data_IF_854176144876
#
_entry.id   IF_854176144876
#
_cell.length_a   1.000
_cell.length_b   1.000
_cell.length_c   1.000
_cell.angle_alpha   90.00
_cell.angle_beta   90.00
_cell.angle_gamma   90.00
#
_symmetry.space_group_name_H-M   'P 1'
#
loop_
_entity.id
_entity.type
_entity.pdbx_description
1 polymer ?
#
# COMPACT_ATOMS: atom_id res chain seq x y z
N UNK A 1 -52.31 60.07 -15.60
CA UNK A 1 -51.65 58.94 -14.25
C UNK A 1 -50.78 58.03 -15.18
N UNK A 2 -49.58 58.02 -14.21
CA UNK A 2 -48.45 58.15 -13.47
C UNK A 2 -48.84 56.59 -14.12
N UNK A 3 -47.38 55.81 -14.30
CA UNK A 3 -46.90 54.32 -14.29
C UNK A 3 -45.78 54.23 -14.54
N UNK A 4 -44.72 54.70 -14.24
CA UNK A 4 -43.74 54.13 -15.00
C UNK A 4 -42.73 53.05 -14.10
N UNK A 5 -41.99 52.21 -15.09
CA UNK A 5 -40.83 51.64 -14.45
C UNK A 5 -41.04 49.67 -13.80
N UNK A 6 -40.72 48.93 -14.00
CA UNK A 6 -39.53 48.11 -13.38
C UNK A 6 -39.54 46.99 -14.48
N UNK A 7 -38.29 46.68 -15.41
CA UNK A 7 -37.24 46.13 -15.31
C UNK A 7 -36.81 44.73 -15.65
N UNK A 8 -36.20 44.37 -15.74
CA UNK A 8 -35.23 42.97 -16.48
C UNK A 8 -35.16 41.93 -15.29
N UNK A 9 -35.01 40.75 -15.77
CA UNK A 9 -34.50 39.51 -15.34
C UNK A 9 -34.79 38.32 -16.26
N UNK A 10 -33.88 37.61 -17.30
CA UNK A 10 -33.74 36.70 -17.50
C UNK A 10 -33.08 35.73 -16.64
N UNK A 11 -33.58 34.24 -15.82
CA UNK A 11 -32.75 33.68 -15.29
C UNK A 11 -33.11 32.37 -15.67
N UNK A 12 -32.31 31.95 -16.61
CA UNK A 12 -32.29 30.49 -17.26
C UNK A 12 -31.17 29.90 -15.85
N UNK A 13 -31.77 28.70 -15.06
CA UNK A 13 -31.33 27.40 -14.03
C UNK A 13 -30.82 26.69 -15.14
N UNK A 14 -29.59 26.83 -15.12
CA UNK A 14 -28.93 25.34 -15.84
C UNK A 14 -28.65 24.68 -14.65
N UNK A 15 -29.21 23.55 -13.80
CA UNK A 15 -28.53 23.07 -12.62
C UNK A 15 -27.32 21.80 -13.54
N UNK A 16 -25.85 22.50 -13.38
CA UNK A 16 -24.89 21.81 -13.73
C UNK A 16 -24.67 20.50 -13.12
N UNK A 17 -25.56 19.01 -13.16
CA UNK A 17 -24.82 17.76 -12.36
C UNK A 17 -23.49 17.35 -13.25
N UNK A 18 -22.58 17.81 -12.00
CA UNK A 18 -20.85 17.64 -11.81
C UNK A 18 -20.49 16.47 -10.86
N UNK A 19 -20.81 15.75 -12.32
CA UNK A 19 -20.41 14.18 -11.86
C UNK A 19 -19.33 14.29 -10.84
N UNK A 20 -19.28 14.08 -9.65
CA UNK A 20 -17.98 13.27 -8.79
C UNK A 20 -17.27 12.65 -9.81
N UNK A 21 -16.33 12.86 -11.06
CA UNK A 21 -15.59 11.50 -11.30
C UNK A 21 -14.82 11.12 -9.88
N UNK A 22 -15.14 10.05 -9.41
CA UNK A 22 -14.22 9.34 -8.78
C UNK A 22 -12.69 9.07 -9.69
N UNK A 23 -11.51 9.88 -9.55
CA UNK A 23 -10.34 9.11 -9.95
C UNK A 23 -10.41 8.06 -9.22
N UNK A 24 -10.71 6.88 -9.97
CA UNK A 24 -10.15 5.30 -9.61
C UNK A 24 -8.63 5.55 -9.93
N UNK A 25 -7.30 5.78 -9.12
CA UNK A 25 -6.55 5.58 -8.78
C UNK A 25 -6.05 4.17 -9.95
N UNK A 26 -5.74 4.06 -11.19
CA UNK A 26 -5.07 2.85 -11.65
C UNK A 26 -4.43 2.07 -11.82
N UNK A 27 -3.42 2.91 -10.46
CA UNK A 27 -2.16 2.34 -10.02
C UNK A 27 -2.42 0.94 -8.93
N UNK A 28 -3.85 1.27 -8.60
CA UNK A 28 -3.89 0.10 -7.98
C UNK A 28 -3.95 -2.03 -8.51
N UNK A 29 -5.16 -1.75 -9.43
CA UNK A 29 -4.71 -2.64 -10.69
C UNK A 29 -3.38 -3.02 -10.87
N UNK A 30 -2.27 -2.25 -10.49
CA UNK A 30 -0.45 -3.21 -10.30
C UNK A 30 -0.60 -4.11 -9.66
N UNK A 31 -0.95 -4.13 -8.25
CA UNK A 31 -0.57 -4.59 -7.21
C UNK A 31 -0.71 -6.07 -7.69
N UNK A 32 -1.48 -6.53 -8.28
CA UNK A 32 -1.19 -7.95 -8.35
C UNK A 32 -0.71 -8.21 -9.36
N UNK A 33 -0.48 -7.70 -10.32
CA UNK A 33 0.50 -8.22 -11.61
C UNK A 33 2.10 -7.84 -11.51
N UNK A 34 2.26 -7.39 -10.32
CA UNK A 34 3.77 -7.28 -10.14
C UNK A 34 4.62 -8.06 -9.01
N UNK A 35 5.72 -7.93 -8.95
CA UNK A 35 6.31 -8.54 -8.58
C UNK A 35 7.12 -7.41 -7.37
N UNK A 36 6.92 -6.73 -6.42
CA UNK A 36 7.40 -6.29 -5.62
C UNK A 36 8.68 -6.39 -5.08
N UNK A 37 10.06 -5.29 -5.66
CA UNK A 37 11.16 -5.47 -4.24
C UNK A 37 11.02 -4.43 -3.41
N UNK A 38 11.39 -4.60 -2.12
CA UNK A 38 11.30 -3.89 -1.04
C UNK A 38 12.93 -3.32 -1.08
N UNK A 39 12.88 -2.04 -1.30
CA UNK A 39 14.08 -0.90 -1.28
C UNK A 39 14.22 -0.37 0.30
N UNK A 40 13.49 0.20 0.96
CA UNK A 40 13.65 0.53 2.00
C UNK A 40 12.88 0.03 3.04
N UNK A 41 13.10 -0.36 4.28
CA UNK A 41 12.39 -0.65 5.46
C UNK A 41 12.43 0.74 6.43
N UNK A 42 11.06 0.96 6.95
CA UNK A 42 11.18 2.19 7.83
C UNK A 42 10.60 1.60 9.27
N UNK A 43 11.68 1.63 10.07
CA UNK A 43 11.00 1.21 11.48
C UNK A 43 10.65 2.05 12.27
N UNK A 44 10.85 3.61 11.58
CA UNK A 44 10.42 5.06 11.90
C UNK A 44 10.23 5.50 10.69
N UNK A 45 9.45 6.99 10.74
CA UNK A 45 9.21 7.60 9.07
C UNK A 45 10.33 8.15 8.65
N UNK A 46 11.35 8.87 10.03
CA UNK A 46 12.18 9.95 9.29
C UNK A 46 13.57 9.46 8.98
N UNK A 47 13.59 7.82 9.64
CA UNK A 47 15.08 7.34 8.92
C UNK A 47 14.55 5.77 8.21
N UNK A 48 14.95 6.07 7.11
CA UNK A 48 14.72 4.98 6.02
C UNK A 48 15.90 4.07 6.49
N UNK A 49 15.96 2.98 6.46
CA UNK A 49 17.05 2.05 6.41
C UNK A 49 16.80 1.45 4.72
N UNK A 50 17.75 2.30 3.97
CA UNK A 50 17.90 1.65 2.77
C UNK A 50 18.26 -0.24 2.36
N UNK A 51 17.59 -1.03 1.77
CA UNK A 51 18.21 -1.92 1.85
C UNK A 51 19.61 -2.00 0.82
N UNK A 52 20.82 -2.44 1.18
CA UNK A 52 21.92 -2.72 0.75
C UNK A 52 22.21 -3.13 -0.92
N UNK A 53 22.43 -2.72 -1.75
CA UNK A 53 22.77 -3.02 -2.89
C UNK A 53 23.02 -4.52 -3.43
N UNK A 54 23.99 -5.10 -2.58
CA UNK A 54 24.29 -6.55 -2.61
C UNK A 54 23.02 -7.43 -2.39
N UNK A 55 22.09 -6.79 -1.69
CA UNK A 55 20.75 -7.87 -1.19
C UNK A 55 19.49 -7.29 -2.58
N UNK A 56 19.58 -6.37 -3.70
CA UNK A 56 18.74 -6.03 -4.60
C UNK A 56 18.27 -7.61 -5.36
N UNK A 57 16.92 -7.59 -5.57
CA UNK A 57 15.93 -8.08 -6.06
C UNK A 57 15.67 -9.45 -5.02
N UNK A 58 16.60 -9.57 -3.53
CA UNK A 58 16.62 -10.51 -2.82
C UNK A 58 14.37 -10.65 -2.10
N UNK A 59 14.84 -9.28 -0.91
CA UNK A 59 13.45 -9.14 -0.35
C UNK A 59 12.44 -8.69 -1.28
N UNK A 60 11.66 -9.53 -1.48
CA UNK A 60 10.16 -8.85 -2.51
C UNK A 60 8.77 -9.98 -2.09
N UNK A 61 7.98 -9.45 -2.66
CA UNK A 61 6.04 -9.74 -2.28
C UNK A 61 5.96 -9.32 -3.82
N UNK A 62 5.05 -10.82 -3.76
CA UNK A 62 3.51 -10.65 -4.85
C UNK A 62 2.31 -10.87 -4.24
N UNK A 63 1.24 -10.20 -4.73
CA UNK A 63 0.15 -10.27 -4.15
C UNK A 63 -0.98 -10.81 -5.18
N UNK A 64 -1.45 -11.49 -4.64
CA UNK A 64 -2.89 -12.15 -5.53
C UNK A 64 -4.45 -11.48 -4.84
N UNK A 65 -5.37 -11.88 -5.20
CA UNK A 65 -6.64 -11.84 -4.43
C UNK A 65 -6.75 -11.80 -3.11
N UNK A 66 -6.37 -13.06 -2.69
CA UNK A 66 -6.42 -13.77 -1.09
C UNK A 66 -5.36 -14.04 -0.49
N UNK A 67 -3.97 -13.59 -1.33
CA UNK A 67 -2.51 -14.44 -0.63
C UNK A 67 -1.11 -13.20 -0.92
N UNK A 68 -0.50 -13.29 -0.25
CA UNK A 68 0.91 -12.71 -0.43
C UNK A 68 1.42 -13.73 -0.36
N UNK A 69 3.03 -13.78 -1.10
CA UNK A 69 4.35 -14.67 -1.40
C UNK A 69 5.40 -13.86 -1.60
N UNK A 70 6.27 -14.26 -1.16
CA UNK A 70 7.54 -13.21 -1.42
C UNK A 70 8.57 -14.18 -0.55
N UNK A 71 9.83 -13.02 -0.02
CA UNK A 71 10.97 -13.80 0.78
C UNK A 71 11.49 -12.72 1.07
N UNK A 72 12.15 -12.45 2.90
CA UNK A 72 11.84 -11.70 3.11
C UNK A 72 13.55 -10.97 3.50
N UNK A 73 14.46 -12.15 2.94
CA UNK A 73 15.87 -11.76 2.71
C UNK A 73 16.53 -12.87 3.39
N UNK A 74 15.90 -13.83 3.96
CA UNK A 74 16.72 -14.86 4.51
C UNK A 74 15.33 -16.54 3.65
N UNK A 75 14.45 -16.17 3.69
CA UNK A 75 13.48 -17.35 4.05
C UNK A 75 12.35 -16.78 3.12
N UNK A 76 12.21 -18.01 2.41
CA UNK A 76 10.19 -17.45 1.67
C UNK A 76 9.28 -17.52 2.81
N UNK A 77 8.30 -16.47 2.44
CA UNK A 77 7.02 -16.15 2.90
C UNK A 77 5.86 -16.61 2.18
N UNK A 78 5.01 -16.96 3.20
CA UNK A 78 4.03 -16.89 2.06
C UNK A 78 2.46 -16.45 3.52
N UNK A 79 1.53 -15.87 2.74
CA UNK A 79 0.66 -15.32 3.71
C UNK A 79 -0.75 -15.42 2.99
N UNK A 80 -2.07 -15.57 3.81
CA UNK A 80 -3.06 -15.12 3.51
C UNK A 80 -4.00 -13.56 3.51
N UNK A 81 -4.39 -13.03 3.10
CA UNK A 81 -4.28 -11.57 3.32
C UNK A 81 -5.88 -11.22 2.52
N UNK A 82 -6.39 -10.02 3.62
CA UNK A 82 -7.57 -9.62 3.28
C UNK A 82 -7.58 -8.39 2.81
N UNK A 83 -8.70 -7.81 1.83
CA UNK A 83 -8.27 -6.88 1.35
C UNK A 83 -9.72 -5.94 1.87
N UNK A 84 -9.46 -4.30 2.13
CA UNK A 84 -10.41 -3.76 2.36
C UNK A 84 -10.46 -2.33 1.52
N UNK A 85 -11.36 -1.13 1.66
CA UNK A 85 -11.63 -0.21 1.48
C UNK A 85 -11.41 0.46 2.82
N UNK A 86 -11.40 1.91 2.10
CA UNK A 86 -11.17 2.75 3.92
C UNK A 86 -12.20 2.76 4.57
N UNK A 87 -13.59 2.62 4.63
CA UNK A 87 -14.56 2.26 4.98
C UNK A 87 -14.60 0.80 6.01
N UNK A 88 -13.55 0.48 5.72
CA UNK A 88 -13.21 -1.31 6.32
C UNK A 88 -13.99 -2.39 5.32
N UNK A 89 -14.79 -2.46 4.60
CA UNK A 89 -15.37 -3.06 3.81
C UNK A 89 -14.54 -3.79 2.76
N UNK A 90 -14.82 -5.60 2.68
CA UNK A 90 -14.45 -6.48 2.04
C UNK A 90 -14.01 -5.47 0.59
N UNK A 91 -12.96 -5.25 0.24
CA UNK A 91 -12.77 -5.29 -1.72
C UNK A 91 -11.80 -6.20 -2.29
N UNK A 92 -11.76 -6.22 -3.83
CA UNK A 92 -11.18 -6.55 -4.61
C UNK A 92 -9.99 -5.51 -4.14
N UNK A 93 -8.43 -6.58 -4.39
CA UNK A 93 -7.19 -5.91 -4.54
C UNK A 93 -6.83 -4.80 -4.86
N UNK A 94 -7.42 -4.68 -5.99
CA UNK A 94 -7.12 -3.40 -7.28
C UNK A 94 -8.44 -1.93 -6.66
N UNK A 95 -9.07 -2.09 -5.66
CA UNK A 95 -9.39 -1.17 -5.43
C UNK A 95 -9.45 -0.80 -3.68
N UNK A 96 -8.55 -1.57 -2.98
CA UNK A 96 -7.99 -2.01 -1.62
C UNK A 96 -7.48 -0.42 -1.16
N UNK A 97 -7.97 -0.16 -0.21
CA UNK A 97 -6.83 0.89 0.92
C UNK A 97 -5.86 0.27 1.76
N UNK A 98 -6.55 -0.81 2.16
CA UNK A 98 -6.13 -1.53 3.12
C UNK A 98 -5.72 -3.68 2.40
N UNK A 99 -4.13 -3.95 3.67
CA UNK A 99 -4.19 -5.27 3.05
C UNK A 99 -4.24 -6.01 4.78
N UNK A 100 -5.00 -6.85 5.18
CA UNK A 100 -4.26 -7.49 6.39
C UNK A 100 -4.08 -8.76 6.40
N UNK A 101 -3.05 -9.34 7.43
CA UNK A 101 -2.50 -10.38 6.73
C UNK A 101 -2.77 -11.65 7.72
N UNK A 102 -3.75 -12.09 7.54
CA UNK A 102 -4.82 -12.82 8.18
C UNK A 102 -3.75 -13.85 9.02
N UNK A 103 -2.85 -14.59 8.22
CA UNK A 103 -1.62 -15.37 8.67
C UNK A 103 -0.48 -15.52 7.64
N UNK A 104 0.55 -15.66 8.65
CA UNK A 104 2.01 -15.29 7.70
C UNK A 104 2.37 -16.44 8.00
N UNK A 105 3.07 -17.49 7.24
CA UNK A 105 3.83 -18.60 7.48
C UNK A 105 4.98 -18.12 7.08
N UNK A 106 6.50 -17.96 7.81
CA UNK A 106 8.21 -17.69 7.60
C UNK A 106 8.61 -19.05 7.53
N UNK A 107 9.24 -19.79 6.18
CA UNK A 107 9.93 -20.73 6.29
C UNK A 107 11.58 -20.64 7.15
N UNK A 108 11.94 -21.98 7.05
CA UNK A 108 13.35 -21.65 7.35
C UNK A 108 13.77 -20.99 6.53
N UNK A 109 15.12 -20.40 7.63
CA UNK A 109 16.54 -19.55 6.98
C UNK A 109 17.08 -20.29 6.30
N UNK A 110 17.94 -19.37 5.27
CA UNK A 110 19.24 -20.19 4.82
C UNK A 110 20.02 -20.21 5.57
N UNK A 111 20.63 -21.53 5.84
CA UNK A 111 22.21 -21.78 6.94
C UNK A 111 22.87 -19.85 6.37
N UNK A 112 23.05 -19.69 5.71
CA UNK A 112 24.33 -18.29 5.54
C UNK A 112 23.77 -16.93 6.04
N UNK A 113 22.05 -17.26 6.32
CA UNK A 113 21.16 -16.23 6.89
C UNK A 113 22.66 -15.21 8.25
N UNK A 114 23.22 -14.45 7.78
CA UNK A 114 24.17 -13.72 8.82
C UNK A 114 24.11 -12.12 8.60
N UNK A 115 24.66 -11.68 9.11
CA UNK A 115 25.06 -10.09 9.26
C UNK A 115 24.44 -8.98 8.44
N UNK A 116 23.90 -8.25 7.25
CA UNK A 116 22.98 -7.47 7.19
C UNK A 116 21.87 -8.08 6.80
N UNK A 117 22.01 -9.08 5.98
CA UNK A 117 21.04 -10.22 5.57
C UNK A 117 19.93 -10.65 6.53
N UNK A 118 20.72 -10.92 7.76
CA UNK A 118 19.93 -11.50 8.88
C UNK A 118 19.09 -10.21 9.62
N UNK A 119 19.85 -9.20 9.16
CA UNK A 119 19.35 -8.11 10.32
C UNK A 119 17.82 -7.38 9.20
N UNK A 120 18.50 -7.64 7.98
CA UNK A 120 17.12 -6.98 6.92
C UNK A 120 16.04 -7.98 6.73
N UNK A 121 16.10 -9.75 6.94
CA UNK A 121 15.33 -10.44 7.34
C UNK A 121 14.27 -10.55 8.57
N UNK A 122 14.98 -10.40 9.56
CA UNK A 122 14.05 -10.10 11.07
C UNK A 122 13.28 -8.76 11.15
N UNK A 123 13.61 -7.49 10.51
CA UNK A 123 12.75 -6.19 10.43
C UNK A 123 11.99 -6.71 9.07
N UNK A 124 11.92 -7.25 8.40
CA UNK A 124 10.84 -7.40 7.21
C UNK A 124 9.51 -8.45 8.03
N UNK A 125 10.46 -9.68 8.89
CA UNK A 125 9.17 -10.60 9.13
C UNK A 125 8.99 -10.06 10.51
N UNK A 126 9.47 -9.51 11.21
CA UNK A 126 8.45 -8.38 11.96
C UNK A 126 7.63 -8.08 11.79
N UNK A 127 7.78 -6.70 10.92
CA UNK A 127 6.46 -5.96 10.45
C UNK A 127 5.65 -6.91 9.33
N UNK A 128 5.91 -8.04 8.96
CA UNK A 128 4.73 -8.89 7.98
C UNK A 128 4.08 -9.84 9.22
N UNK A 129 4.37 -9.70 10.43
CA UNK A 129 3.08 -10.43 11.27
C UNK A 129 1.77 -10.97 10.70
N UNK A 130 1.21 -11.68 11.57
CA UNK A 130 0.24 -12.25 11.21
C UNK A 130 -0.89 -11.55 12.61
N UNK A 131 -1.83 -10.95 11.72
CA UNK A 131 -2.60 -9.86 12.08
C UNK A 131 -2.20 -8.17 11.70
N UNK A 132 -1.03 -8.12 11.20
CA UNK A 132 -0.93 -6.79 10.64
C UNK A 132 -1.81 -6.36 9.72
N UNK A 133 -1.83 -4.86 9.72
CA UNK A 133 -3.27 -4.81 8.71
C UNK A 133 -2.01 -3.20 8.26
N UNK A 134 -2.45 -3.34 6.85
CA UNK A 134 -1.08 -1.82 6.08
C UNK A 134 -2.19 -1.01 5.29
N UNK A 135 -2.00 0.40 5.07
CA UNK A 135 -2.41 0.97 4.12
C UNK A 135 -1.59 0.95 2.84
N UNK A 136 -2.71 0.68 1.94
CA UNK A 136 -1.44 0.61 0.53
C UNK A 136 -1.69 1.98 -0.10
N UNK A 137 -0.07 2.44 -0.22
CA UNK A 137 0.45 4.08 -0.76
C UNK A 137 0.84 3.87 -2.01
N UNK A 138 0.25 4.29 -3.23
CA UNK A 138 1.36 4.58 -4.59
C UNK A 138 1.19 5.84 -4.69
N UNK A 139 2.95 5.99 -4.63
CA UNK A 139 3.25 7.08 -4.96
C UNK A 139 3.63 7.46 -6.41
N UNK A 140 3.50 8.79 -6.59
CA UNK A 140 3.88 9.56 -7.76
C UNK A 140 4.43 9.08 -8.63
N UNK A 141 5.32 8.22 -8.73
CA UNK A 141 6.28 6.98 -9.95
C UNK A 141 5.98 5.59 -9.50
N UNK A 142 5.03 5.48 -9.23
CA UNK A 142 4.30 3.92 -8.93
C UNK A 142 5.20 3.17 -8.09
N UNK A 143 5.43 3.59 -6.95
CA UNK A 143 6.13 2.53 -5.55
C UNK A 143 5.02 2.67 -4.61
N UNK A 144 5.13 1.51 -4.62
CA UNK A 144 4.29 0.81 -3.42
C UNK A 144 4.72 1.28 -1.74
N UNK A 145 3.99 1.69 -0.81
CA UNK A 145 4.68 1.96 0.21
C UNK A 145 3.24 1.08 1.32
N UNK A 146 3.69 0.18 2.08
CA UNK A 146 2.65 -0.32 2.87
C UNK A 146 3.16 0.08 4.51
N UNK A 147 2.32 0.53 4.74
CA UNK A 147 2.41 1.95 6.14
C UNK A 147 1.54 0.82 7.09
N UNK A 148 2.23 0.37 8.64
CA UNK A 148 1.83 -0.48 9.09
C UNK A 148 0.24 0.42 9.90
N UNK A 149 -1.14 0.43 9.90
CA UNK A 149 -1.95 0.73 10.68
C UNK A 149 -2.11 0.06 11.93
N UNK A 150 -1.27 0.78 12.76
CA UNK A 150 -0.97 0.16 14.24
C UNK A 150 -1.51 1.80 15.27
N UNK A 151 -2.50 2.99 14.45
CA UNK A 151 -3.11 4.02 14.78
C UNK A 151 -2.04 4.80 15.19
N UNK A 152 -0.82 5.15 14.63
CA UNK A 152 0.15 6.06 14.90
C UNK A 152 0.28 6.56 13.20
N UNK A 153 -0.35 8.21 13.42
CA UNK A 153 -0.61 8.04 11.64
C UNK A 153 0.77 8.59 11.53
N UNK A 154 1.76 8.80 11.81
CA UNK A 154 3.19 9.79 11.83
C UNK A 154 4.27 8.68 11.87
N UNK A 155 4.25 7.68 12.80
CA UNK A 155 5.50 7.23 13.65
C UNK A 155 5.33 5.93 13.03
N UNK A 156 4.04 5.32 12.22
CA UNK A 156 3.91 3.58 11.71
C UNK A 156 5.24 3.27 10.44
N UNK A 157 5.56 2.37 11.06
CA UNK A 157 6.56 1.63 10.70
C UNK A 157 5.91 1.21 8.84
N UNK A 158 7.40 1.54 8.04
CA UNK A 158 6.64 1.13 6.40
C UNK A 158 7.70 0.49 5.45
N UNK A 159 7.39 -0.43 4.52
CA UNK A 159 8.21 -0.82 3.57
C UNK A 159 7.46 -0.40 2.05
N UNK A 160 8.67 0.25 1.73
CA UNK A 160 8.91 1.02 0.25
C UNK A 160 9.43 -0.10 -0.83
N UNK A 161 8.36 -0.28 -1.96
CA UNK A 161 8.73 -0.73 -2.82
C UNK A 161 8.55 -0.80 -4.18
N UNK A 162 9.17 -0.82 -5.42
CA UNK A 162 8.90 -0.59 -6.67
C UNK A 162 8.76 -2.36 -7.39
N UNK A 163 7.87 -1.86 -8.40
CA UNK A 163 7.40 -3.06 -9.06
C UNK A 163 8.36 -3.26 -10.14
N UNK A 164 9.25 -4.43 -10.35
CA UNK A 164 10.27 -5.24 -11.36
C UNK A 164 9.79 -5.10 -12.76
#
# INVERSE_FOLDING_TARGET
>A
MIGLRQATALVALAAATTGLAACADESTGTLLDSTWQITHIYSAPEDPTEVPADLAGVPRLGFSQNSMAGYTGCAPLQAQVSFSDESGNSAPAGAASFVLLNEVIIDESDTECTGTKAWVHSHISDLLASGNRFALQFDARGELVLQLDDGQPIDSPALRMFSL
#
